data_IF_693130088090
#
_entry.id   IF_693130088090
#
_cell.length_a   1.000
_cell.length_b   1.000
_cell.length_c   1.000
_cell.angle_alpha   90.00
_cell.angle_beta   90.00
_cell.angle_gamma   90.00
#
_symmetry.space_group_name_H-M   'P 1'
#
loop_
_entity.id
_entity.type
_entity.pdbx_description
1 polymer ?
#
# COMPACT_ATOMS: atom_id res chain seq x y z
N UNK A 1 8.39 41.82 -54.72
CA UNK A 1 8.23 40.18 -54.68
C UNK A 1 9.68 40.03 -54.25
N UNK A 2 10.37 39.99 -53.81
CA UNK A 2 11.81 39.59 -53.28
C UNK A 2 12.59 39.17 -51.83
N UNK A 3 11.47 39.31 -50.26
CA UNK A 3 11.74 39.34 -49.29
C UNK A 3 11.05 37.77 -48.69
N UNK A 4 9.84 37.42 -49.35
CA UNK A 4 9.67 36.07 -48.52
C UNK A 4 10.15 34.72 -48.75
N UNK A 5 11.60 34.64 -49.58
CA UNK A 5 12.11 33.48 -49.47
C UNK A 5 13.22 33.48 -48.42
N UNK A 6 13.78 34.78 -48.12
CA UNK A 6 14.46 35.30 -47.53
C UNK A 6 14.22 34.23 -46.08
N UNK A 7 13.04 34.64 -45.57
CA UNK A 7 12.21 34.36 -43.81
C UNK A 7 12.36 32.77 -44.05
N UNK A 8 11.55 32.14 -45.26
CA UNK A 8 11.18 30.79 -45.11
C UNK A 8 12.88 29.62 -44.88
N UNK A 9 13.82 30.07 -45.67
CA UNK A 9 15.07 29.41 -45.70
C UNK A 9 15.65 29.60 -44.23
N UNK A 10 15.50 30.85 -43.53
CA UNK A 10 15.74 30.95 -41.86
C UNK A 10 15.28 29.68 -41.51
N UNK A 11 13.81 29.42 -41.58
CA UNK A 11 12.99 28.97 -40.55
C UNK A 11 13.19 27.17 -40.67
N UNK A 12 13.53 27.19 -41.68
CA UNK A 12 13.75 25.71 -42.01
C UNK A 12 15.41 25.00 -41.72
N UNK A 13 16.39 26.43 -41.93
CA UNK A 13 17.54 26.13 -41.11
C UNK A 13 17.43 25.82 -39.31
N UNK A 14 16.40 26.73 -38.54
CA UNK A 14 16.38 26.34 -37.91
C UNK A 14 15.31 25.59 -37.22
N UNK A 15 14.78 24.72 -37.75
CA UNK A 15 13.88 23.59 -37.68
C UNK A 15 14.70 22.73 -37.98
N UNK A 16 15.93 22.26 -38.57
CA UNK A 16 16.92 21.21 -38.67
C UNK A 16 18.11 21.64 -37.76
N UNK A 17 18.63 22.30 -37.18
CA UNK A 17 19.22 22.48 -35.80
C UNK A 17 18.59 21.92 -34.74
N UNK A 18 17.14 21.71 -34.55
CA UNK A 18 16.17 21.22 -32.96
C UNK A 18 16.56 19.79 -33.15
N UNK A 19 17.08 18.71 -34.26
CA UNK A 19 16.71 17.56 -34.75
C UNK A 19 17.90 16.93 -34.21
N UNK A 20 19.41 17.16 -33.66
CA UNK A 20 20.48 16.58 -33.41
C UNK A 20 20.13 16.93 -31.47
N UNK A 21 19.85 15.74 -31.43
CA UNK A 21 20.12 15.12 -30.27
C UNK A 21 20.31 13.80 -30.39
N UNK A 22 21.59 13.10 -30.79
CA UNK A 22 21.94 11.70 -30.60
C UNK A 22 21.62 11.34 -29.13
N UNK A 23 21.16 9.91 -29.39
CA UNK A 23 22.03 8.82 -28.34
C UNK A 23 22.88 8.81 -27.40
N UNK A 24 23.02 8.67 -25.88
CA UNK A 24 23.30 8.20 -25.16
C UNK A 24 23.13 7.74 -23.76
N UNK A 25 22.49 6.64 -23.67
CA UNK A 25 23.12 6.18 -22.39
C UNK A 25 22.69 4.35 -22.23
N UNK A 26 23.34 3.57 -22.52
CA UNK A 26 22.75 2.25 -22.00
C UNK A 26 22.58 1.59 -20.55
N UNK A 27 21.30 1.69 -20.36
CA UNK A 27 21.43 1.35 -18.80
C UNK A 27 21.54 0.02 -18.73
N UNK A 28 22.72 -1.02 -18.22
CA UNK A 28 22.36 -2.15 -18.02
C UNK A 28 21.95 -2.14 -16.21
N UNK A 29 20.63 -2.57 -15.94
CA UNK A 29 20.64 -2.45 -14.30
C UNK A 29 19.73 -3.83 -14.39
N UNK A 30 20.21 -5.10 -14.22
CA UNK A 30 19.49 -6.14 -13.79
C UNK A 30 19.08 -5.77 -12.23
N UNK A 31 17.63 -5.39 -11.98
CA UNK A 31 17.34 -5.03 -10.61
C UNK A 31 16.75 -6.15 -10.58
N UNK A 32 17.07 -7.28 -9.83
CA UNK A 32 16.85 -8.53 -9.04
C UNK A 32 16.06 -7.59 -7.57
N UNK A 33 14.95 -6.92 -7.81
CA UNK A 33 14.32 -6.90 -6.87
C UNK A 33 13.35 -8.11 -6.36
N UNK A 34 13.91 -8.96 -5.15
CA UNK A 34 13.70 -10.12 -4.68
C UNK A 34 12.49 -9.52 -4.04
N UNK A 35 11.72 -8.61 -3.80
CA UNK A 35 10.61 -7.81 -2.95
C UNK A 35 9.56 -7.60 -3.22
N UNK A 36 9.42 -7.26 -4.86
CA UNK A 36 8.47 -7.32 -5.55
C UNK A 36 8.00 -8.74 -6.18
N UNK A 37 7.89 -9.23 -5.65
CA UNK A 37 6.90 -11.07 -6.19
C UNK A 37 5.55 -10.64 -5.72
N UNK A 38 4.68 -10.55 -6.70
CA UNK A 38 3.37 -10.70 -6.25
C UNK A 38 2.91 -11.88 -6.18
N UNK A 39 1.94 -12.51 -5.27
CA UNK A 39 1.97 -13.55 -4.81
C UNK A 39 0.33 -14.23 -5.84
N UNK A 40 0.60 -15.04 -6.20
CA UNK A 40 -0.45 -15.79 -7.12
C UNK A 40 -1.60 -16.27 -5.97
N UNK A 41 -2.85 -16.57 -6.73
CA UNK A 41 -3.84 -16.44 -5.89
C UNK A 41 -4.17 -18.10 -4.65
N UNK A 42 -2.95 -18.66 -5.57
CA UNK A 42 -3.37 -20.17 -5.16
C UNK A 42 -2.52 -20.33 -4.45
N UNK A 43 -1.02 -19.88 -4.27
CA UNK A 43 0.02 -19.67 -3.65
C UNK A 43 -0.51 -18.80 -1.80
N UNK A 44 -1.09 -17.83 -1.66
CA UNK A 44 -2.11 -17.36 -1.13
C UNK A 44 -2.93 -17.75 -0.08
N UNK A 45 -4.06 -18.88 -0.88
CA UNK A 45 -4.44 -20.14 0.03
C UNK A 45 -4.33 -21.14 0.30
N UNK A 46 -2.74 -21.65 -0.37
CA UNK A 46 -1.66 -22.83 0.28
C UNK A 46 -1.08 -22.01 1.68
N UNK A 47 -1.00 -20.61 1.76
CA UNK A 47 -0.50 -19.86 2.93
C UNK A 47 -1.61 -20.12 4.07
N UNK A 48 -3.05 -20.06 3.62
CA UNK A 48 -4.00 -19.56 4.56
C UNK A 48 -3.85 -20.70 5.33
N UNK A 49 -4.22 -21.95 3.84
CA UNK A 49 -4.07 -23.32 4.67
C UNK A 49 -3.13 -23.54 5.64
N UNK A 50 -1.96 -23.69 5.62
CA UNK A 50 -0.88 -23.83 6.17
C UNK A 50 -1.20 -23.12 7.61
N UNK A 51 -1.27 -21.72 8.22
CA UNK A 51 -0.95 -21.02 9.03
C UNK A 51 -2.23 -19.85 9.39
N UNK A 52 -3.26 -19.57 8.60
CA UNK A 52 -5.01 -19.26 9.01
C UNK A 52 -5.52 -20.01 10.27
N UNK A 53 -5.07 -21.10 10.40
CA UNK A 53 -5.44 -21.61 11.68
C UNK A 53 -4.82 -20.68 12.70
N UNK A 54 -5.35 -20.23 13.79
CA UNK A 54 -4.82 -20.47 15.14
C UNK A 54 -5.38 -21.54 16.37
N UNK A 55 -4.60 -21.91 16.66
CA UNK A 55 -4.90 -22.14 18.52
C UNK A 55 -5.49 -21.55 19.41
N UNK A 56 -6.72 -22.21 20.25
CA UNK A 56 -6.80 -21.31 21.01
C UNK A 56 -5.93 -20.62 22.66
N UNK A 57 -4.84 -21.30 22.35
CA UNK A 57 -3.86 -20.61 23.09
C UNK A 57 -2.82 -20.15 22.25
N UNK A 58 -2.98 -19.75 20.92
CA UNK A 58 -2.36 -18.95 20.30
C UNK A 58 -3.03 -17.36 19.49
N UNK A 59 -2.14 -16.44 19.45
CA UNK A 59 -2.91 -15.66 18.89
C UNK A 59 -2.89 -13.94 19.93
N UNK A 60 -3.59 -13.33 19.47
CA UNK A 60 -3.92 -12.07 20.76
C UNK A 60 -5.42 -12.46 20.80
N UNK A 61 -5.44 -12.09 22.39
CA UNK A 61 -6.48 -12.51 23.33
C UNK A 61 -7.33 -11.36 23.00
N UNK A 62 -8.24 -11.18 21.42
CA UNK A 62 -9.23 -10.47 21.11
C UNK A 62 -10.63 -11.41 21.41
N UNK A 63 -11.47 -10.75 22.09
CA UNK A 63 -13.10 -11.73 21.85
C UNK A 63 -13.23 -11.91 20.20
N UNK A 64 -13.28 -13.40 20.30
CA UNK A 64 -13.25 -14.02 19.36
C UNK A 64 -12.27 -13.87 18.09
N UNK A 65 -11.18 -13.85 18.50
CA UNK A 65 -10.33 -13.39 17.38
C UNK A 65 -10.48 -12.45 16.30
N UNK A 66 -11.47 -11.47 17.01
CA UNK A 66 -11.57 -10.32 16.08
C UNK A 66 -11.08 -9.03 15.73
N UNK A 67 -10.70 -8.66 15.16
CA UNK A 67 -9.07 -7.30 14.65
C UNK A 67 -9.22 -6.47 15.98
N UNK A 68 -8.13 -5.96 16.13
CA UNK A 68 -7.97 -4.96 17.73
C UNK A 68 -8.23 -3.21 16.96
N UNK A 69 -9.05 -2.51 17.10
CA UNK A 69 -8.99 -1.31 16.50
C UNK A 69 -9.04 -0.55 17.97
N UNK A 70 -8.32 0.71 18.16
CA UNK A 70 -9.07 1.82 18.92
C UNK A 70 -10.21 2.45 18.76
N UNK A 71 -11.39 2.03 18.83
CA UNK A 71 -11.98 2.56 18.49
C UNK A 71 -12.41 4.04 18.86
N UNK A 72 -12.42 3.95 19.83
CA UNK A 72 -12.72 5.28 20.07
C UNK A 72 -11.97 6.68 19.67
N UNK A 73 -10.55 5.99 18.97
CA UNK A 73 -10.16 7.17 18.55
C UNK A 73 -9.36 7.55 16.86
N UNK A 74 -9.94 6.70 16.39
CA UNK A 74 -10.15 6.22 15.13
C UNK A 74 -11.51 6.38 14.59
N UNK A 75 -11.98 7.42 13.81
CA UNK A 75 -13.65 7.47 13.25
C UNK A 75 -13.60 6.70 11.95
N UNK A 76 -12.68 6.99 11.50
CA UNK A 76 -12.45 6.32 9.85
C UNK A 76 -12.90 4.38 10.22
N UNK A 77 -12.42 4.31 11.16
CA UNK A 77 -12.56 2.29 10.95
C UNK A 77 -14.89 2.36 11.00
N UNK A 78 -15.56 1.84 10.40
CA UNK A 78 -16.63 1.00 10.37
C UNK A 78 -16.71 0.14 11.31
N UNK A 79 -17.98 -0.07 11.94
CA UNK A 79 -18.14 -1.87 12.28
C UNK A 79 -19.46 -1.66 12.62
N UNK A 80 -20.08 -2.42 12.37
CA UNK A 80 -21.48 -3.02 12.40
C UNK A 80 -22.28 -3.20 13.85
N UNK A 81 -20.96 -4.11 14.53
CA UNK A 81 -20.86 -4.20 15.99
C UNK A 81 -19.27 -4.13 16.55
N UNK A 82 -19.16 -3.41 17.47
CA UNK A 82 -17.82 -3.68 18.40
C UNK A 82 -18.06 -3.80 19.55
N UNK A 83 -16.97 -4.38 19.90
CA UNK A 83 -17.09 -5.60 21.54
C UNK A 83 -15.53 -4.20 22.06
N UNK A 84 -16.22 -3.58 23.22
CA UNK A 84 -15.51 -2.60 24.09
C UNK A 84 -15.45 -3.09 25.66
N UNK A 85 -14.40 -3.60 26.46
CA UNK A 85 -14.37 -3.92 27.54
C UNK A 85 -14.14 -3.07 28.86
N UNK A 86 -14.70 -2.75 29.69
CA UNK A 86 -14.55 -1.75 30.63
C UNK A 86 -14.71 -2.28 32.25
N UNK A 87 -13.49 -2.82 32.48
CA UNK A 87 -13.29 -3.29 33.32
C UNK A 87 -13.16 -2.55 34.78
N UNK A 88 -14.41 -2.27 35.49
CA UNK A 88 -15.03 -1.30 36.45
C UNK A 88 -15.39 -2.68 37.77
N UNK A 89 -14.72 -2.48 38.81
CA UNK A 89 -14.96 -3.04 39.62
C UNK A 89 -15.37 -2.39 40.89
N UNK A 90 -15.24 -1.18 41.21
CA UNK A 90 -15.47 -0.01 42.50
C UNK A 90 -16.34 -0.13 42.83
N UNK A 91 -17.58 -0.21 42.05
CA UNK A 91 -19.21 -0.46 42.89
C UNK A 91 -19.73 -1.59 43.46
N UNK A 92 -18.73 -2.74 43.49
CA UNK A 92 -19.06 -3.86 43.81
C UNK A 92 -19.05 -3.21 45.77
N UNK A 93 -20.14 -4.68 46.43
CA UNK A 93 -20.39 -4.35 48.20
C UNK A 93 -19.70 -5.27 48.53
N UNK A 94 -19.06 -6.08 47.85
CA UNK A 94 -18.07 -7.40 48.57
C UNK A 94 -16.77 -7.95 47.73
N UNK A 95 -16.88 -9.19 47.16
CA UNK A 95 -15.47 -9.25 46.32
C UNK A 95 -14.90 -8.62 45.02
N UNK A 96 -13.95 -8.17 44.70
CA UNK A 96 -13.48 -7.58 43.74
C UNK A 96 -13.35 -8.72 42.54
N UNK A 97 -12.72 -8.21 41.45
CA UNK A 97 -12.35 -9.03 40.56
C UNK A 97 -12.66 -9.49 38.99
N UNK A 98 -14.30 -8.78 38.70
CA UNK A 98 -14.87 -8.29 37.50
C UNK A 98 -13.74 -8.50 36.29
#
# INVERSE_FOLDING_TARGET
>A
MKSTWATTLGLVALLLALSHRGLACGSHGDNNNKYSREWTREELAELEAKWGFEWSFNGIGSFAHLDYVKCLTNPAEKYDIAIVGVPFDTAVSYRPGN
#
